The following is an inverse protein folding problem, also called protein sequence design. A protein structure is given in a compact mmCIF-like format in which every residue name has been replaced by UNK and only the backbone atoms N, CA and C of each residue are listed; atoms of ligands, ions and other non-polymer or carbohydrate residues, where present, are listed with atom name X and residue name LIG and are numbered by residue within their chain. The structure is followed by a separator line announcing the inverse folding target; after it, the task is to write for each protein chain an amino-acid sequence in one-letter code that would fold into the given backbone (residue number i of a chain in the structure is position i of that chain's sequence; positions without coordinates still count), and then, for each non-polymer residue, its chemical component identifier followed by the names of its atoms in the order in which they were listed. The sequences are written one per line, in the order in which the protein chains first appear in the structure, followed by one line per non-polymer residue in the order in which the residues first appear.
data_IF_630243645089
#
_entry.id   IF_630243645089
#
_cell.length_a   1.000
_cell.length_b   1.000
_cell.length_c   1.000
_cell.angle_alpha   90.00
_cell.angle_beta   90.00
_cell.angle_gamma   90.00
#
_symmetry.space_group_name_H-M   'P 1'
#
loop_
_entity.id
_entity.type
_entity.pdbx_description
1 polymer ?
#
# COMPACT_ATOMS: atom_id res chain seq x y z
N UNK A 1 52.86 22.04 37.16
CA UNK A 1 51.65 21.36 36.16
C UNK A 1 51.11 22.66 35.29
N UNK A 2 52.09 22.47 34.12
CA UNK A 2 51.36 23.31 33.18
C UNK A 2 50.62 23.34 32.66
N UNK A 3 49.25 23.73 32.84
CA UNK A 3 47.92 23.73 32.72
C UNK A 3 47.92 24.28 30.95
N UNK A 4 48.17 23.74 29.95
CA UNK A 4 47.93 23.56 28.75
C UNK A 4 46.52 24.24 28.21
N UNK A 5 46.65 25.37 27.98
CA UNK A 5 45.08 26.01 27.76
C UNK A 5 44.63 26.07 25.92
N UNK A 6 44.20 25.59 25.72
CA UNK A 6 43.39 25.55 24.33
C UNK A 6 44.00 26.58 23.57
N UNK A 7 44.05 26.84 22.20
CA UNK A 7 43.97 28.37 21.62
C UNK A 7 42.30 28.55 21.24
N UNK A 8 41.91 29.93 20.97
CA UNK A 8 40.50 30.05 20.55
C UNK A 8 39.89 29.77 19.34
N UNK A 9 41.71 29.80 18.52
CA UNK A 9 41.19 29.17 16.95
C UNK A 9 41.47 27.62 16.90
N UNK A 10 42.21 26.79 17.64
CA UNK A 10 42.15 25.35 17.82
C UNK A 10 40.32 24.86 18.33
N UNK A 11 39.65 25.49 19.16
CA UNK A 11 38.40 25.36 19.69
C UNK A 11 37.47 25.74 18.37
N UNK A 12 37.58 26.95 17.92
CA UNK A 12 36.44 27.29 16.89
C UNK A 12 36.88 26.22 15.74
N UNK A 13 38.25 25.77 14.99
CA UNK A 13 38.25 24.76 14.20
C UNK A 13 37.61 23.44 14.54
N UNK A 14 37.91 22.90 16.01
CA UNK A 14 36.92 21.88 16.03
C UNK A 14 35.63 21.69 16.05
N UNK A 15 34.51 22.77 16.82
CA UNK A 15 33.37 22.92 16.88
C UNK A 15 32.70 23.02 15.70
N UNK A 16 33.25 23.61 14.33
CA UNK A 16 33.14 23.97 13.20
C UNK A 16 33.12 22.37 12.79
N UNK A 17 34.67 21.62 12.59
CA UNK A 17 34.37 20.08 11.95
C UNK A 17 33.01 19.41 12.71
N UNK A 18 32.96 19.73 14.20
CA UNK A 18 31.90 18.81 14.70
C UNK A 18 30.56 19.26 14.49
N UNK A 19 30.14 20.32 14.22
CA UNK A 19 28.89 20.82 13.08
C UNK A 19 28.70 20.52 11.92
N UNK A 20 29.98 20.26 11.32
CA UNK A 20 29.46 19.52 9.88
C UNK A 20 29.12 18.11 10.08
N UNK A 21 29.67 17.86 11.07
CA UNK A 21 29.85 16.37 10.67
C UNK A 21 28.24 15.87 11.59
N UNK A 22 27.49 16.55 12.74
CA UNK A 22 26.24 16.49 12.95
C UNK A 22 25.44 17.09 11.83
N UNK A 23 25.32 17.98 11.12
CA UNK A 23 24.70 18.21 9.74
C UNK A 23 24.66 16.76 9.13
N UNK A 24 25.32 16.67 8.73
CA UNK A 24 25.77 15.33 7.75
C UNK A 24 24.96 13.74 8.66
N UNK A 25 24.79 14.02 10.09
CA UNK A 25 24.71 13.05 10.35
C UNK A 25 22.91 13.10 10.46
N UNK A 26 22.58 14.10 10.79
CA UNK A 26 20.89 14.36 10.42
C UNK A 26 20.30 14.06 9.38
N UNK A 27 21.56 14.42 8.22
CA UNK A 27 20.58 14.33 6.93
C UNK A 27 20.59 13.05 6.32
N UNK A 28 21.30 12.30 6.58
CA UNK A 28 21.07 10.90 6.80
C UNK A 28 20.19 9.71 7.64
N UNK A 29 19.95 10.10 8.78
CA UNK A 29 19.07 9.69 9.43
C UNK A 29 17.53 10.49 8.60
N UNK A 30 17.40 11.31 8.60
CA UNK A 30 15.86 12.11 7.92
C UNK A 30 15.63 11.46 6.66
N UNK A 31 17.04 10.84 5.98
CA UNK A 31 16.83 10.35 4.51
C UNK A 31 16.02 8.65 4.88
N UNK A 32 16.86 7.93 5.84
CA UNK A 32 16.44 7.05 6.40
C UNK A 32 15.14 6.69 7.13
N UNK A 33 14.90 7.81 7.79
CA UNK A 33 13.01 7.81 8.19
C UNK A 33 12.14 7.68 6.77
N UNK A 34 12.61 8.49 6.25
CA UNK A 34 11.94 8.80 4.94
C UNK A 34 11.51 7.31 4.11
N UNK A 35 12.65 6.64 3.99
CA UNK A 35 12.69 5.35 3.34
C UNK A 35 12.18 4.21 4.24
N UNK A 36 11.95 4.01 5.58
CA UNK A 36 11.36 3.33 6.28
C UNK A 36 9.79 3.47 6.35
N UNK A 37 9.38 4.81 5.99
CA UNK A 37 8.01 4.85 6.17
C UNK A 37 6.93 4.49 4.41
N UNK A 38 7.83 4.64 3.58
CA UNK A 38 7.52 4.42 2.77
C UNK A 38 7.21 3.21 2.69
N UNK A 39 8.19 2.27 2.93
CA UNK A 39 8.16 0.76 3.39
C UNK A 39 7.51 0.49 4.36
N UNK A 40 6.78 0.99 5.01
CA UNK A 40 6.22 0.66 6.23
C UNK A 40 4.26 0.53 5.68
N UNK A 41 4.56 1.91 4.74
CA UNK A 41 3.07 2.01 3.87
C UNK A 41 3.09 0.74 2.82
N UNK A 42 4.02 0.15 2.47
CA UNK A 42 3.68 -0.86 1.52
C UNK A 42 3.71 -2.37 2.24
N UNK A 43 4.03 -2.63 3.38
CA UNK A 43 3.88 -3.81 4.03
C UNK A 43 2.33 -3.48 4.22
N UNK A 44 2.14 -2.46 4.93
CA UNK A 44 0.46 -2.06 5.19
C UNK A 44 -0.43 -2.14 3.98
N UNK A 45 -0.17 -1.91 2.60
CA UNK A 45 -0.83 -2.58 1.54
C UNK A 45 -0.90 -3.41 0.96
N UNK A 46 0.22 -4.37 1.12
CA UNK A 46 0.34 -5.48 0.83
C UNK A 46 -0.83 -6.57 1.77
N UNK A 47 -0.52 -5.98 3.22
CA UNK A 47 -1.47 -6.85 4.09
C UNK A 47 -3.12 -6.59 3.92
N UNK A 48 -3.40 -5.39 3.63
CA UNK A 48 -4.88 -5.00 3.40
C UNK A 48 -5.63 -5.84 1.84
N UNK A 49 -4.11 -5.97 0.67
CA UNK A 49 -4.83 -6.57 -0.23
C UNK A 49 -4.69 -7.82 -0.17
N UNK A 50 -3.76 -8.40 0.58
CA UNK A 50 -3.86 -10.13 0.95
C UNK A 50 -5.15 -10.09 1.74
N UNK A 51 -5.80 -9.62 2.97
CA UNK A 51 -6.88 -9.17 3.27
C UNK A 51 -8.16 -9.43 2.96
N UNK A 52 -8.18 -8.55 1.78
CA UNK A 52 -8.88 -8.76 0.62
C UNK A 52 -9.25 -9.67 -0.63
N UNK A 53 -8.15 -10.47 -0.75
CA UNK A 53 -7.87 -11.62 -1.49
C UNK A 53 -8.28 -12.94 -1.00
N UNK A 54 -7.93 -12.74 0.87
CA UNK A 54 -8.86 -13.70 1.36
C UNK A 54 -10.47 -13.94 1.61
N UNK A 55 -11.15 -12.64 1.96
CA UNK A 55 -12.06 -12.40 1.85
C UNK A 55 -12.89 -12.78 0.43
N UNK A 56 -12.02 -12.27 -0.86
CA UNK A 56 -13.00 -13.18 -1.86
C UNK A 56 -12.67 -14.29 -2.22
N UNK A 57 -11.58 -15.07 -1.29
CA UNK A 57 -11.53 -16.66 -1.44
C UNK A 57 -12.89 -16.77 -0.16
N UNK A 58 -13.25 -16.53 0.34
CA UNK A 58 -14.42 -16.66 1.17
C UNK A 58 -15.59 -16.25 0.79
N UNK A 59 -15.91 -15.38 -0.38
CA UNK A 59 -16.89 -15.27 -0.88
C UNK A 59 -16.95 -16.48 -1.94
N UNK A 60 -16.22 -16.06 -2.95
CA UNK A 60 -16.31 -17.63 -3.99
C UNK A 60 -16.61 -18.74 -3.15
N UNK A 61 -15.97 -19.28 -2.11
CA UNK A 61 -16.93 -20.84 -1.47
C UNK A 61 -18.19 -20.49 -0.97
N UNK A 62 -18.29 -19.80 -0.63
CA UNK A 62 -19.78 -19.06 0.17
C UNK A 62 -20.73 -19.28 -0.89
N UNK A 63 -20.90 -18.91 -2.39
CA UNK A 63 -21.91 -19.06 -3.26
C UNK A 63 -21.17 -18.52 -4.94
N UNK A 64 -21.23 -19.70 -5.40
CA UNK A 64 -19.99 -19.28 -6.82
C UNK A 64 -20.68 -18.77 -7.97
N UNK A 65 -22.66 -19.28 -8.00
CA UNK A 65 -23.03 -18.57 -8.88
C UNK A 65 -23.36 -16.81 -8.56
N UNK A 66 -23.39 -16.77 -7.51
CA UNK A 66 -23.44 -15.19 -7.33
C UNK A 66 -22.34 -14.51 -7.17
N UNK A 67 -20.95 -15.10 -6.45
CA UNK A 67 -19.68 -14.64 -7.14
C UNK A 67 -19.67 -13.87 -7.96
N UNK A 68 -19.81 -15.20 -9.48
CA UNK A 68 -19.98 -14.62 -10.77
C UNK A 68 -20.62 -13.86 -11.24
N UNK A 69 -21.77 -13.59 -10.50
CA UNK A 69 -22.81 -12.60 -11.11
C UNK A 69 -22.26 -11.32 -10.76
N UNK A 70 -21.44 -11.33 -9.87
CA UNK A 70 -20.84 -9.62 -9.45
C UNK A 70 -20.46 -8.91 -10.69
N UNK A 71 -19.66 -9.91 -11.61
CA UNK A 71 -19.56 -9.41 -12.89
C UNK A 71 -20.39 -8.97 -13.88
N UNK A 72 -21.20 -7.42 -14.11
CA UNK A 72 -22.08 -7.11 -13.98
C UNK A 72 -21.24 -7.00 -16.08
N UNK A 73 -19.99 -6.48 -15.92
CA UNK A 73 -19.76 -6.41 -17.47
C UNK A 73 -19.56 -7.21 -18.17
N UNK A 74 -20.17 -6.55 -19.49
CA UNK A 74 -20.11 -7.99 -20.60
C UNK A 74 -18.57 -8.16 -21.02
N UNK A 75 -17.43 -7.83 -20.49
CA UNK A 75 -16.28 -8.45 -20.38
C UNK A 75 -14.64 -7.70 -20.04
N UNK A 76 -15.49 -6.51 -20.02
CA UNK A 76 -14.28 -5.44 -19.48
C UNK A 76 -14.16 -6.00 -18.17
N UNK A 77 -14.53 -6.59 -17.33
CA UNK A 77 -14.31 -6.17 -15.88
C UNK A 77 -15.02 -5.45 -15.23
N UNK A 78 -15.60 -5.69 -13.78
CA UNK A 78 -16.49 -4.51 -13.16
C UNK A 78 -15.83 -4.17 -11.62
N UNK A 79 -15.71 -2.87 -11.65
CA UNK A 79 -15.14 -2.55 -10.31
C UNK A 79 -15.63 -2.23 -9.25
N UNK A 80 -15.04 -2.36 -7.98
CA UNK A 80 -16.07 -2.26 -6.33
C UNK A 80 -14.96 -1.69 -6.40
N UNK A 81 -15.44 -0.82 -4.53
CA UNK A 81 -14.15 -0.61 -3.94
C UNK A 81 -14.88 -1.20 -2.69
N UNK A 82 -13.65 -1.86 -2.14
CA UNK A 82 -13.49 -2.65 -0.96
C UNK A 82 -12.82 -2.12 0.42
N UNK A 83 -13.26 -0.92 0.97
CA UNK A 83 -12.94 -0.35 1.88
C UNK A 83 -13.09 -0.71 2.86
N UNK A 84 -14.42 -1.42 3.11
CA UNK A 84 -15.01 -2.71 4.57
C UNK A 84 -15.23 -3.61 3.94
N UNK A 85 -14.70 -4.33 3.10
CA UNK A 85 -14.36 -5.99 2.37
C UNK A 85 -16.23 -5.84 2.32
N UNK A 86 -16.78 -5.52 1.33
CA UNK A 86 -18.43 -5.49 1.13
C UNK A 86 -18.63 -4.92 -0.23
N UNK A 87 -19.41 -5.77 -1.17
CA UNK A 87 -19.88 -5.63 -2.20
C UNK A 87 -21.02 -4.15 -2.77
N UNK A 88 -21.04 -3.65 -1.14
CA UNK A 88 -21.70 -2.34 -1.42
C UNK A 88 -21.62 -1.05 -2.39
N UNK A 89 -20.69 -0.71 -2.92
CA UNK A 89 -20.35 0.37 -3.45
C UNK A 89 -19.67 -0.60 -5.05
N UNK A 90 -20.09 -0.09 -6.29
CA UNK A 90 -19.65 -0.41 -7.02
C UNK A 90 -18.98 1.04 -8.11
N UNK A 91 -17.96 0.85 -8.72
CA UNK A 91 -17.47 1.82 -9.15
C UNK A 91 -15.96 1.96 -7.90
N UNK A 92 -15.20 3.12 -8.67
CA UNK A 92 -14.25 3.46 -8.15
C UNK A 92 -14.12 4.46 -6.54
N UNK A 93 -13.03 4.35 -5.54
CA UNK A 93 -13.15 4.37 -4.60
C UNK A 93 -13.04 5.92 -4.36
N UNK A 94 -14.15 6.73 -3.80
CA UNK A 94 -14.16 8.10 -3.42
C UNK A 94 -12.83 8.58 -2.80
N UNK A 95 -12.16 7.90 -2.20
CA UNK A 95 -11.03 8.26 -1.74
C UNK A 95 -10.42 7.41 -0.98
N UNK A 96 -9.20 7.75 0.27
CA UNK A 96 -8.48 6.85 0.80
C UNK A 96 -9.36 7.03 2.08
N UNK A 97 -9.82 5.90 2.57
CA UNK A 97 -10.76 5.59 3.82
C UNK A 97 -10.10 3.71 4.31
N UNK A 98 -9.57 3.50 3.61
CA UNK A 98 -8.98 1.83 4.10
C UNK A 98 -7.67 1.96 4.91
N UNK A 99 -7.89 1.13 5.70
CA UNK A 99 -6.67 0.94 6.79
C UNK A 99 -6.84 1.83 8.30
N UNK A 100 -5.87 1.79 9.13
CA UNK A 100 -6.04 2.61 10.37
C UNK A 100 -4.68 2.38 10.42
N UNK A 101 -4.03 4.01 10.13
CA UNK A 101 -5.28 5.15 9.93
C UNK A 101 -5.69 5.15 8.22
N UNK A 102 -6.77 5.52 8.06
CA UNK A 102 -7.52 6.03 6.72
C UNK A 102 -6.49 6.96 5.63
N UNK A 103 -5.88 5.88 5.03
CA UNK A 103 -4.36 6.66 4.13
C UNK A 103 -4.69 5.66 2.71
N UNK A 104 -5.32 4.68 2.77
CA UNK A 104 -5.18 3.34 1.75
C UNK A 104 -7.00 3.57 1.14
N UNK A 105 -6.71 3.23 -0.45
CA UNK A 105 -7.94 2.64 -1.05
C UNK A 105 -7.89 1.58 -1.82
N UNK A 106 -8.48 0.67 -1.80
CA UNK A 106 -8.64 -0.60 -1.97
C UNK A 106 -9.85 -0.56 -2.84
N UNK A 107 -9.17 -1.03 -3.91
CA UNK A 107 -10.30 -1.33 -5.24
C UNK A 107 -9.81 -2.59 -6.39
N UNK A 108 -11.00 -3.12 -6.42
CA UNK A 108 -11.32 -4.35 -7.15
C UNK A 108 -11.94 -4.16 -8.73
N UNK A 109 -10.78 -4.65 -9.51
CA UNK A 109 -11.91 -5.24 -10.85
C UNK A 109 -11.50 -6.86 -11.06
N UNK A 110 -13.11 -7.01 -10.62
CA UNK A 110 -13.48 -8.63 -10.83
C UNK A 110 -14.21 -8.51 -12.57
N UNK A 111 -13.67 -9.95 -13.00
CA UNK A 111 -13.79 -10.04 -14.68
C UNK A 111 -14.07 -11.58 -14.51
N UNK A 112 -15.16 -12.15 -14.96
CA UNK A 112 -15.55 -13.47 -15.12
C UNK A 112 -15.59 -13.65 -16.61
N UNK A 113 -14.66 -14.79 -17.13
CA UNK A 113 -14.02 -15.49 -17.89
C UNK A 113 -14.72 -16.87 -18.56
N UNK A 114 -15.15 -17.22 -19.29
CA UNK A 114 -15.64 -18.21 -20.04
C UNK A 114 -17.47 -18.29 -19.84
N UNK A 115 -18.04 -19.15 -20.95
CA UNK A 115 -19.19 -19.37 -20.96
C UNK A 115 -19.89 -20.55 -20.56
N UNK A 116 -20.75 -21.28 -19.75
CA UNK A 116 -20.72 -21.04 -18.45
C UNK A 116 -19.19 -20.19 -17.91
N UNK A 117 -19.09 -19.11 -16.61
CA UNK A 117 -17.76 -18.82 -15.86
C UNK A 117 -16.86 -19.80 -15.73
N UNK A 118 -16.33 -19.96 -15.93
CA UNK A 118 -15.08 -21.25 -15.12
C UNK A 118 -14.23 -20.66 -14.14
N UNK A 119 -13.88 -19.53 -14.59
CA UNK A 119 -13.10 -18.66 -13.60
C UNK A 119 -13.24 -17.25 -13.87
N UNK A 120 -13.21 -16.89 -12.25
CA UNK A 120 -13.03 -14.95 -12.23
C UNK A 120 -11.08 -14.59 -12.18
N UNK A 121 -11.19 -13.72 -12.64
CA UNK A 121 -9.69 -12.82 -12.87
C UNK A 121 -10.49 -11.48 -12.23
N UNK A 122 -9.77 -11.44 -10.75
CA UNK A 122 -9.66 -10.37 -9.90
C UNK A 122 -8.33 -9.70 -9.69
N UNK A 123 -8.58 -8.51 -9.88
CA UNK A 123 -7.32 -7.89 -9.46
C UNK A 123 -7.19 -6.74 -8.50
N UNK A 124 -7.02 -6.59 -7.07
CA UNK A 124 -6.82 -6.12 -6.19
C UNK A 124 -5.32 -4.91 -6.46
N UNK A 125 -6.08 -3.39 -6.60
CA UNK A 125 -5.36 -2.51 -6.32
C UNK A 125 -5.65 -1.06 -4.92
N UNK A 126 -4.44 -1.57 -4.03
CA UNK A 126 -4.41 -0.84 -3.00
C UNK A 126 -3.17 0.32 -2.65
N UNK A 127 -4.02 1.52 -3.20
CA UNK A 127 -3.18 2.91 -3.37
C UNK A 127 -3.13 3.64 -2.28
N UNK A 128 -2.15 4.80 -2.15
CA UNK A 128 -1.78 6.07 -1.37
C UNK A 128 -1.00 7.26 -1.68
N UNK A 129 -0.85 8.07 -0.75
CA UNK A 129 -0.47 8.84 -1.39
C UNK A 129 0.89 9.09 -0.46
N UNK A 130 2.24 8.92 -1.08
CA UNK A 130 3.31 9.36 -0.26
C UNK A 130 3.97 10.52 -1.48
N UNK A 131 3.88 11.91 -0.25
CA UNK A 131 4.66 12.24 -0.89
C UNK A 131 4.19 13.15 -2.15
N UNK A 132 2.84 13.62 -2.51
CA UNK A 132 2.41 14.05 -3.65
C UNK A 132 2.25 12.88 -4.86
N UNK A 133 2.90 12.03 -4.92
CA UNK A 133 2.95 10.37 -5.74
C UNK A 133 2.07 9.57 -5.49
N UNK A 134 0.96 9.13 -6.26
CA UNK A 134 0.03 7.99 -5.81
C UNK A 134 0.78 6.38 -6.19
N UNK A 135 1.09 5.62 -5.06
CA UNK A 135 2.00 4.95 -4.92
C UNK A 135 0.80 3.50 -4.92
N UNK A 136 1.08 2.45 -5.54
CA UNK A 136 0.15 1.53 -5.65
C UNK A 136 0.73 0.14 -5.13
N UNK A 137 0.04 -1.00 -4.52
CA UNK A 137 0.17 -2.20 -4.58
C UNK A 137 -1.09 -3.21 -5.82
N UNK A 138 -0.52 -3.76 -6.34
CA UNK A 138 -1.43 -4.93 -6.96
C UNK A 138 -1.37 -5.94 -6.95
N UNK A 139 -2.51 -6.88 -6.87
CA UNK A 139 -2.48 -8.09 -6.19
C UNK A 139 -3.22 -8.58 -7.75
N UNK A 140 -2.95 -9.66 -8.23
CA UNK A 140 -4.31 -10.48 -9.34
C UNK A 140 -4.45 -11.87 -8.89
N UNK A 141 -5.07 -12.29 -9.39
CA UNK A 141 -5.54 -13.65 -8.97
C UNK A 141 -6.43 -14.16 -9.96
N UNK A 142 -6.15 -15.71 -10.10
CA UNK A 142 -7.58 -16.36 -11.42
C UNK A 142 -8.09 -16.99 -10.20
N UNK A 143 -9.57 -16.75 -9.84
CA UNK A 143 -10.30 -17.90 -8.95
C UNK A 143 -10.98 -18.96 -9.74
N UNK A 144 -10.87 -20.43 -9.44
CA UNK A 144 -11.85 -20.84 -9.91
C UNK A 144 -12.08 -21.98 -8.37
N UNK A 145 -13.05 -22.72 -9.15
CA UNK A 145 -14.29 -23.64 -8.37
C UNK A 145 -13.80 -24.68 -7.40
N UNK A 146 -12.75 -25.43 -8.14
CA UNK A 146 -11.94 -26.27 -7.64
C UNK A 146 -10.45 -26.61 -7.39
N UNK A 147 -9.99 -25.45 -7.49
CA UNK A 147 -8.92 -25.03 -6.10
C UNK A 147 -8.76 -24.31 -5.08
#
# INVERSE_FOLDING_TARGET
MLKKSFSLIEVLVFTAILALFFVAAMTISVVSLRSMKTQQYTIQATHLAEEATEWLNSEKLTDWPKFVAYDKSSGDGTIYCLQGLNWSMSGECPGFTAGSPALFKRELLLKAVGNPATRVDTEITVSWLDIGTIKKVTVKSGLRLLE
#
